data_IF_222638821680
#
_entry.id   IF_222638821680
#
_cell.length_a   1.000
_cell.length_b   1.000
_cell.length_c   1.000
_cell.angle_alpha   90.00
_cell.angle_beta   90.00
_cell.angle_gamma   90.00
#
_symmetry.space_group_name_H-M   'P 1'
#
loop_
_entity.id
_entity.type
_entity.pdbx_description
1 polymer ?
#
# COMPACT_ATOMS: atom_id res chain seq x y z
N UNK A 1 4.12 3.39 34.67
CA UNK A 1 2.87 3.11 33.18
C UNK A 1 3.32 4.08 32.26
N UNK A 2 4.56 3.79 31.47
CA UNK A 2 4.29 4.66 29.92
C UNK A 2 4.49 3.32 28.70
N UNK A 3 3.99 3.74 27.90
CA UNK A 3 4.59 2.40 26.43
C UNK A 3 3.01 1.79 26.13
N UNK A 4 1.76 2.30 26.30
CA UNK A 4 0.63 2.21 25.76
C UNK A 4 0.08 2.44 24.24
N UNK A 5 0.66 4.30 24.46
CA UNK A 5 0.30 5.14 23.48
C UNK A 5 0.78 4.80 21.82
N UNK A 6 2.06 5.44 22.02
CA UNK A 6 3.01 4.97 20.90
C UNK A 6 2.96 3.81 20.44
N UNK A 7 3.13 2.60 20.85
CA UNK A 7 2.95 1.41 20.13
C UNK A 7 2.23 1.15 19.56
N UNK A 8 0.89 1.50 19.73
CA UNK A 8 -0.55 1.48 19.15
C UNK A 8 -0.41 1.84 18.00
N UNK A 9 0.12 2.95 17.61
CA UNK A 9 -0.23 3.83 16.42
C UNK A 9 1.04 2.86 15.39
N UNK A 10 2.26 2.70 15.53
CA UNK A 10 3.04 1.89 14.34
C UNK A 10 2.13 0.87 13.94
N UNK A 11 1.75 -0.03 15.21
CA UNK A 11 0.73 -1.22 15.03
C UNK A 11 -0.33 -0.95 14.06
N UNK A 12 -0.55 -0.23 14.20
CA UNK A 12 -2.06 0.26 13.41
C UNK A 12 -1.77 1.05 12.03
N UNK A 13 -1.10 1.16 11.72
CA UNK A 13 -0.03 1.72 10.07
C UNK A 13 0.18 0.41 9.59
N UNK A 14 0.70 -0.25 10.14
CA UNK A 14 1.39 -1.52 9.48
C UNK A 14 -0.13 -2.19 9.24
N UNK A 15 -0.73 -2.66 10.40
CA UNK A 15 -2.26 -2.95 10.17
C UNK A 15 -3.01 -2.50 9.02
N UNK A 16 -3.10 -0.92 8.69
CA UNK A 16 -3.56 -0.63 7.53
C UNK A 16 -2.43 -0.95 5.92
N UNK A 17 -1.50 -0.92 6.24
CA UNK A 17 -0.48 -0.99 5.19
C UNK A 17 -0.89 -2.65 4.69
N UNK A 18 -1.34 -3.53 5.80
CA UNK A 18 -1.68 -4.95 5.17
C UNK A 18 -3.00 -5.17 4.70
N UNK A 19 -3.97 -4.13 5.16
CA UNK A 19 -5.40 -3.79 4.41
C UNK A 19 -5.43 -3.66 3.19
N UNK A 20 -4.49 -2.43 3.00
CA UNK A 20 -4.26 -2.01 1.52
C UNK A 20 -3.50 -3.09 0.50
N UNK A 21 -2.84 -4.12 0.71
CA UNK A 21 -2.20 -5.29 0.03
C UNK A 21 -3.39 -5.94 -0.20
N UNK A 22 -4.39 -6.49 0.80
CA UNK A 22 -5.65 -7.19 0.14
C UNK A 22 -6.59 -6.37 -0.60
N UNK A 23 -6.58 -5.33 -0.88
CA UNK A 23 -6.99 -4.08 -1.77
C UNK A 23 -6.40 -4.13 -3.03
N UNK A 24 -5.11 -4.32 -3.44
CA UNK A 24 -4.07 -4.64 -4.37
C UNK A 24 -4.43 -5.85 -5.23
N UNK A 25 -4.43 -6.68 -3.96
CA UNK A 25 -4.85 -8.37 -4.50
C UNK A 25 -6.38 -8.18 -5.52
N UNK A 26 -7.06 -7.62 -4.63
CA UNK A 26 -8.55 -7.21 -5.33
C UNK A 26 -8.33 -6.83 -7.38
N UNK A 27 -7.52 -5.46 -6.31
CA UNK A 27 -7.45 -4.72 -7.89
C UNK A 27 -7.09 -5.34 -9.29
N UNK A 28 -5.69 -6.47 -8.79
CA UNK A 28 -4.85 -7.42 -9.77
C UNK A 28 -6.07 -8.62 -10.63
N UNK A 29 -6.79 -9.06 -9.37
CA UNK A 29 -7.70 -9.83 -9.54
C UNK A 29 -8.89 -9.23 -10.96
N UNK A 30 -9.02 -7.86 -10.56
CA UNK A 30 -10.07 -6.96 -11.66
C UNK A 30 -9.09 -6.77 -12.70
N UNK A 31 -7.90 -6.53 -13.09
CA UNK A 31 -6.52 -6.43 -14.16
C UNK A 31 -7.09 -7.72 -14.70
N UNK A 32 -6.44 -8.99 -14.09
CA UNK A 32 -6.90 -10.07 -14.71
C UNK A 32 -8.67 -10.18 -15.33
N UNK A 33 -9.30 -10.21 -14.51
CA UNK A 33 -11.13 -9.99 -15.23
C UNK A 33 -10.92 -9.34 -16.29
N UNK A 34 -10.57 -8.00 -16.59
CA UNK A 34 -10.08 -7.08 -17.46
C UNK A 34 -10.03 -7.60 -18.56
N UNK A 35 -8.41 -8.21 -18.61
CA UNK A 35 -7.90 -8.81 -19.28
C UNK A 35 -8.29 -10.21 -20.31
N UNK A 36 -9.25 -11.14 -19.61
CA UNK A 36 -9.78 -12.42 -19.82
C UNK A 36 -11.20 -11.74 -20.75
N UNK A 37 -11.84 -10.56 -20.21
CA UNK A 37 -12.99 -10.03 -20.70
C UNK A 37 -12.66 -9.20 -21.95
N UNK A 38 -11.32 -8.63 -21.90
CA UNK A 38 -11.34 -8.33 -23.73
C UNK A 38 -11.08 -9.36 -24.69
N UNK A 39 -12.24 -9.23 -25.56
CA UNK A 39 -12.76 -10.07 -26.33
C UNK A 39 -11.71 -9.79 -27.41
N UNK A 40 -11.64 -11.40 -28.74
CA UNK A 40 -11.20 -10.67 -29.74
C UNK A 40 -11.43 -10.25 -30.46
N UNK A 41 -11.32 -9.57 -31.26
CA UNK A 41 -12.44 -8.65 -32.25
C UNK A 41 -13.34 -10.11 -33.03
N UNK A 42 -12.98 -11.38 -33.40
CA UNK A 42 -13.62 -12.23 -33.78
C UNK A 42 -15.09 -12.62 -32.73
N UNK A 43 -14.68 -12.43 -31.78
CA UNK A 43 -15.86 -12.85 -30.58
C UNK A 43 -16.67 -12.13 -30.61
N UNK A 44 -17.12 -10.76 -31.22
CA UNK A 44 -18.44 -10.19 -31.47
C UNK A 44 -19.37 -10.99 -32.63
N UNK A 45 -18.82 -11.31 -33.10
CA UNK A 45 -19.84 -11.82 -34.52
C UNK A 45 -19.77 -11.26 -35.41
N UNK A 46 -20.38 -11.80 -36.30
CA UNK A 46 -21.12 -10.98 -37.73
C UNK A 46 -21.31 -9.76 -37.56
N UNK A 47 -22.91 -9.63 -36.81
CA UNK A 47 -23.62 -9.03 -36.32
C UNK A 47 -23.08 -7.40 -35.63
N UNK A 48 -21.99 -7.67 -35.11
CA UNK A 48 -21.48 -6.59 -34.13
C UNK A 48 -20.12 -6.21 -33.98
N UNK A 49 -19.52 -6.55 -35.75
CA UNK A 49 -18.50 -6.47 -35.91
C UNK A 49 -17.69 -4.51 -36.16
N UNK A 50 -18.46 -4.53 -35.82
CA UNK A 50 -18.49 -2.55 -35.92
C UNK A 50 -18.15 -1.97 -34.78
N UNK A 51 -18.56 -3.00 -33.77
CA UNK A 51 -17.81 -2.31 -31.99
C UNK A 51 -16.71 -2.46 -31.45
N UNK A 52 -15.94 -3.03 -32.36
CA UNK A 52 -14.30 -3.11 -31.87
C UNK A 52 -13.54 -1.71 -31.75
N UNK A 53 -13.80 -1.10 -32.75
CA UNK A 53 -13.14 0.57 -33.07
C UNK A 53 -13.11 1.45 -31.85
N UNK A 54 -14.72 1.12 -31.36
CA UNK A 54 -15.51 1.87 -30.31
C UNK A 54 -15.22 1.80 -28.92
N UNK A 55 -14.98 0.37 -28.65
CA UNK A 55 -14.86 -0.09 -27.39
C UNK A 55 -13.46 -0.68 -26.81
N UNK A 56 -12.72 -0.74 -27.48
CA UNK A 56 -11.32 -1.65 -27.28
C UNK A 56 -10.54 -0.22 -26.74
N UNK A 57 -10.56 0.51 -27.52
CA UNK A 57 -9.73 2.44 -26.69
C UNK A 57 -10.31 2.64 -25.24
N UNK A 58 -11.72 2.31 -24.99
CA UNK A 58 -12.04 2.25 -23.08
C UNK A 58 -11.82 1.36 -22.30
N UNK A 59 -11.33 0.37 -23.24
CA UNK A 59 -11.28 -1.16 -22.35
C UNK A 59 -9.86 -0.91 -22.26
N UNK A 60 -8.50 -0.29 -23.29
CA UNK A 60 -7.48 -0.19 -22.56
C UNK A 60 -7.33 0.81 -21.80
N UNK A 61 -7.67 1.73 -21.81
CA UNK A 61 -7.97 2.96 -21.06
C UNK A 61 -8.89 2.64 -19.37
N UNK A 62 -9.17 1.64 -19.42
CA UNK A 62 -10.23 0.75 -18.28
C UNK A 62 -8.89 0.63 -17.44
N UNK A 63 -8.31 -1.04 -18.22
CA UNK A 63 -7.15 -1.65 -17.65
C UNK A 63 -5.65 -0.99 -17.54
N UNK A 64 -5.10 0.52 -18.29
CA UNK A 64 -4.45 1.57 -17.43
C UNK A 64 -5.11 1.95 -16.21
N UNK A 65 -5.89 2.16 -16.17
CA UNK A 65 -6.67 3.04 -14.82
C UNK A 65 -6.29 1.87 -13.84
N UNK A 66 -6.58 0.39 -13.90
CA UNK A 66 -6.72 -0.08 -12.83
C UNK A 66 -5.39 -0.21 -12.55
N UNK A 67 -4.39 -0.76 -13.67
CA UNK A 67 -2.68 -0.45 -12.99
C UNK A 67 -2.32 -0.01 -12.64
N UNK A 68 -2.77 1.93 -13.39
CA UNK A 68 -2.12 2.76 -11.87
C UNK A 68 -2.86 2.46 -10.46
N UNK A 69 -4.26 2.14 -10.41
CA UNK A 69 -4.39 2.27 -9.29
C UNK A 69 -4.08 1.30 -8.09
N UNK A 70 -3.59 0.02 -9.18
CA UNK A 70 -2.50 -1.22 -8.28
C UNK A 70 -1.15 -0.47 -7.84
N UNK A 71 -0.45 0.47 -8.81
CA UNK A 71 0.16 1.01 -8.42
C UNK A 71 0.32 2.23 -7.32
N UNK A 72 -0.37 2.86 -6.83
CA UNK A 72 -1.36 3.78 -6.01
C UNK A 72 -1.45 3.76 -4.48
N UNK A 73 -2.48 2.04 -4.58
CA UNK A 73 -2.36 1.55 -3.55
C UNK A 73 -1.31 0.81 -3.03
N UNK A 74 -0.46 0.26 -3.87
CA UNK A 74 0.92 -0.27 -3.33
C UNK A 74 2.10 0.50 -2.86
N UNK A 75 2.01 2.01 -3.23
CA UNK A 75 2.95 2.82 -2.90
C UNK A 75 2.07 3.73 -1.50
N UNK A 76 0.71 3.50 -1.12
CA UNK A 76 0.28 3.80 0.24
C UNK A 76 0.42 3.15 1.17
N UNK A 77 0.55 1.49 0.77
CA UNK A 77 1.04 0.98 1.59
C UNK A 77 1.86 0.42 2.12
N UNK A 78 3.19 0.86 1.62
CA UNK A 78 4.65 1.25 1.62
C UNK A 78 4.64 2.38 2.61
N UNK A 79 4.34 3.32 1.91
CA UNK A 79 4.36 5.18 3.08
C UNK A 79 3.84 4.44 4.16
N UNK A 80 2.48 3.50 4.40
CA UNK A 80 2.17 3.39 5.59
C UNK A 80 3.03 2.72 6.54
N UNK A 81 4.00 1.60 6.56
CA UNK A 81 5.12 0.79 7.04
C UNK A 81 6.21 1.62 7.34
N UNK A 82 6.77 2.45 6.32
CA UNK A 82 7.74 3.51 6.10
C UNK A 82 7.50 4.23 7.11
N UNK A 83 6.06 4.66 7.40
CA UNK A 83 5.93 6.10 8.53
C UNK A 83 6.10 5.11 9.99
N UNK A 84 5.30 4.04 10.31
CA UNK A 84 5.52 3.16 11.18
C UNK A 84 6.94 2.60 12.02
N UNK A 85 8.11 2.73 10.82
CA UNK A 85 9.21 2.78 10.67
C UNK A 85 10.13 3.42 11.22
N UNK A 86 9.81 4.72 10.84
CA UNK A 86 10.39 6.09 11.25
C UNK A 86 9.58 6.65 12.71
N UNK A 87 8.46 5.98 13.05
CA UNK A 87 8.02 6.42 14.68
C UNK A 87 8.80 4.97 15.41
N UNK A 88 9.64 4.07 14.88
CA UNK A 88 9.78 2.90 16.11
C UNK A 88 11.97 3.51 16.00
N UNK A 89 12.34 4.14 15.01
CA UNK A 89 12.98 4.87 14.98
C UNK A 89 13.72 6.07 15.42
N UNK A 90 12.39 6.79 16.05
CA UNK A 90 12.60 8.18 16.47
C UNK A 90 12.64 7.95 18.39
N UNK A 91 11.68 6.46 18.51
CA UNK A 91 11.12 6.13 20.21
C UNK A 91 12.69 5.15 20.59
N UNK A 92 12.95 4.65 19.78
CA UNK A 92 14.58 4.33 19.90
C UNK A 92 15.66 4.91 20.50
N UNK A 93 15.53 5.89 19.61
CA UNK A 93 16.88 7.26 19.65
C UNK A 93 16.50 7.90 21.14
N UNK A 94 15.06 8.27 21.14
CA UNK A 94 14.88 8.94 22.64
C UNK A 94 14.98 8.38 23.37
N UNK A 95 14.90 6.98 23.30
CA UNK A 95 15.32 5.97 24.36
C UNK A 95 16.92 5.44 25.00
N UNK A 96 17.70 5.94 23.79
CA UNK A 96 18.85 5.28 23.97
C UNK A 96 19.51 7.01 24.69
N UNK A 97 18.88 7.64 24.38
CA UNK A 97 19.33 9.13 24.51
C UNK A 97 19.17 9.37 26.08
N UNK A 98 17.95 8.87 26.42
CA UNK A 98 17.51 9.35 27.93
C UNK A 98 18.46 8.00 28.91
N UNK A 99 18.24 6.75 28.00
CA UNK A 99 19.73 5.73 28.65
C UNK A 99 21.02 6.26 29.18
N UNK A 100 21.40 6.81 28.21
CA UNK A 100 22.65 7.54 28.48
C UNK A 100 22.68 8.54 29.39
N UNK A 101 21.50 9.79 29.11
CA UNK A 101 21.65 10.63 30.58
C UNK A 101 21.42 10.16 31.69
N UNK A 102 20.67 9.36 31.77
CA UNK A 102 19.90 8.72 33.28
C UNK A 102 22.16 8.05 33.97
N UNK A 103 22.88 7.17 33.11
CA UNK A 103 23.61 6.42 33.02
C UNK A 103 25.13 8.11 33.37
N UNK A 104 24.98 8.45 32.61
CA UNK A 104 25.73 9.82 33.07
C UNK A 104 25.43 10.74 34.58
N UNK A 105 23.96 10.50 34.76
CA UNK A 105 23.56 11.51 36.18
C UNK A 105 23.59 10.35 37.35
N UNK A 106 23.22 9.17 36.98
CA UNK A 106 23.82 8.24 38.15
C UNK A 106 25.60 8.16 38.17
N UNK A 107 26.37 7.91 37.24
CA UNK A 107 27.63 7.58 36.75
C UNK A 107 28.71 8.95 37.75
N UNK A 108 27.84 10.32 37.68
CA UNK A 108 28.66 11.62 38.48
C UNK A 108 28.70 11.54 39.76
N UNK A 109 28.26 10.95 40.44
CA UNK A 109 27.84 11.14 42.30
C UNK A 109 29.32 10.06 42.55
N UNK A 110 30.34 9.87 42.09
CA UNK A 110 31.18 9.36 42.88
C UNK A 110 32.31 10.26 42.58
#
# INVERSE_FOLDING_TARGET
MAAGGYSVVPEALRSHGSHLDGLVDRLNTAVDAARIASMSEDSYGLLCAFLPPIINPVEEKAADALAAAVEGVSTLADGARDTATAYDDQETAHQDTMTALRTQALGGAS
#
